data_IF_068334942168
#
_entry.id   IF_068334942168
#
_cell.length_a   1.000
_cell.length_b   1.000
_cell.length_c   1.000
_cell.angle_alpha   90.00
_cell.angle_beta   90.00
_cell.angle_gamma   90.00
#
_symmetry.space_group_name_H-M   'P 1'
#
loop_
_entity.id
_entity.type
_entity.pdbx_description
1 polymer ?
#
# COMPACT_ATOMS: atom_id res chain seq x y z
N UNK A 1 10.56 24.20 11.32
CA UNK A 1 9.26 24.46 12.25
C UNK A 1 8.66 25.34 11.35
N UNK A 2 7.61 25.54 10.78
CA UNK A 2 6.69 26.53 9.42
C UNK A 2 6.48 27.32 9.38
N UNK A 3 5.98 28.08 8.35
CA UNK A 3 4.82 29.25 8.32
C UNK A 3 3.28 28.72 9.26
N UNK A 4 3.12 27.60 9.35
CA UNK A 4 2.22 27.22 10.10
C UNK A 4 1.46 27.25 11.45
N UNK A 5 3.26 27.34 12.02
CA UNK A 5 3.38 27.28 13.41
C UNK A 5 3.40 28.60 13.48
N UNK A 6 4.54 29.19 12.79
CA UNK A 6 4.56 30.76 13.31
C UNK A 6 3.05 31.58 13.72
N UNK A 7 1.73 31.28 12.62
CA UNK A 7 0.75 31.83 12.54
C UNK A 7 -0.05 31.42 13.36
N UNK A 8 -0.37 29.82 13.84
CA UNK A 8 -1.10 28.98 15.01
C UNK A 8 -0.70 29.42 16.40
N UNK A 9 0.57 29.27 16.50
CA UNK A 9 0.90 29.58 18.11
C UNK A 9 0.42 30.11 19.10
N UNK A 10 0.29 31.54 18.33
CA UNK A 10 -0.68 32.14 19.88
C UNK A 10 -1.66 31.71 20.53
N UNK A 11 -2.30 31.12 19.67
CA UNK A 11 -3.79 30.32 20.21
C UNK A 11 -3.60 29.21 20.32
N UNK A 12 -3.11 28.34 19.83
CA UNK A 12 -2.99 26.85 19.28
C UNK A 12 -1.82 26.27 20.12
N UNK A 13 -1.62 25.03 20.77
CA UNK A 13 -0.43 24.33 21.17
C UNK A 13 -0.75 23.21 19.96
N UNK A 14 0.46 22.94 19.04
CA UNK A 14 0.62 21.99 18.05
C UNK A 14 1.45 20.94 18.16
N UNK A 15 0.81 19.30 18.24
CA UNK A 15 1.73 18.33 18.01
C UNK A 15 1.61 17.55 17.04
N UNK A 16 2.76 17.83 16.40
CA UNK A 16 2.86 16.50 14.95
C UNK A 16 3.13 15.31 15.08
N UNK A 17 2.53 14.15 14.69
CA UNK A 17 2.68 12.59 14.98
C UNK A 17 2.86 12.46 13.82
N UNK A 18 3.68 11.28 13.39
CA UNK A 18 4.53 10.83 12.32
C UNK A 18 3.78 9.24 12.65
N UNK A 19 3.01 8.52 11.75
CA UNK A 19 2.45 7.51 11.83
C UNK A 19 2.70 6.59 10.52
N UNK A 20 2.91 5.73 10.89
CA UNK A 20 3.14 4.66 9.87
C UNK A 20 2.28 3.20 9.97
N UNK A 21 2.11 3.15 8.70
CA UNK A 21 0.59 2.46 8.67
C UNK A 21 0.74 1.02 9.87
N UNK A 22 2.16 0.68 9.51
CA UNK A 22 2.35 -0.80 10.55
C UNK A 22 2.01 -0.65 12.05
N UNK A 23 2.63 0.99 12.59
CA UNK A 23 1.93 1.01 13.90
C UNK A 23 0.75 0.51 14.12
N UNK A 24 -0.32 0.37 13.53
CA UNK A 24 -1.99 0.68 13.36
C UNK A 24 -2.31 -0.63 12.62
N UNK A 25 -1.33 -1.52 12.33
CA UNK A 25 -1.68 -3.02 12.05
C UNK A 25 -1.89 -3.22 10.88
N UNK A 26 -1.45 -2.05 9.78
CA UNK A 26 -1.66 -1.90 8.51
C UNK A 26 0.00 -2.08 7.94
N UNK A 27 0.57 -3.41 7.86
CA UNK A 27 1.94 -3.44 8.06
C UNK A 27 2.30 -3.75 6.68
N UNK A 28 0.88 -4.52 5.85
CA UNK A 28 1.37 -4.60 4.61
C UNK A 28 0.91 -3.38 3.52
N UNK A 29 0.74 -2.12 3.77
CA UNK A 29 1.05 -1.02 2.66
C UNK A 29 1.96 -0.26 3.61
N UNK A 30 2.81 0.87 2.37
CA UNK A 30 3.61 1.62 2.57
C UNK A 30 3.26 3.12 2.49
N UNK A 31 2.57 3.70 3.50
CA UNK A 31 2.39 5.12 3.21
C UNK A 31 2.47 5.46 5.25
N UNK A 32 3.37 6.41 5.45
CA UNK A 32 3.08 7.00 6.19
C UNK A 32 2.53 8.46 6.43
N UNK A 33 1.87 8.53 7.38
CA UNK A 33 0.87 9.62 7.51
C UNK A 33 1.69 10.98 8.55
N UNK A 34 1.22 12.04 8.37
CA UNK A 34 1.50 13.00 9.35
C UNK A 34 0.33 13.66 9.89
N UNK A 35 -0.05 13.36 11.12
CA UNK A 35 -1.45 13.96 11.87
C UNK A 35 -0.90 15.29 12.72
N UNK A 36 -1.53 16.44 12.28
CA UNK A 36 -1.13 17.54 13.34
C UNK A 36 -2.47 18.24 14.30
N UNK A 37 -1.99 17.87 15.26
CA UNK A 37 -2.94 18.01 16.63
C UNK A 37 -3.25 19.58 16.91
N UNK A 38 -4.32 20.13 17.14
CA UNK A 38 -3.96 21.39 17.65
C UNK A 38 -5.09 21.64 18.74
N UNK A 39 -4.57 21.66 19.93
CA UNK A 39 -5.55 22.50 20.89
C UNK A 39 -5.51 23.49 21.50
N UNK A 40 -6.39 24.11 21.20
CA UNK A 40 -6.98 25.69 21.53
C UNK A 40 -6.11 26.19 23.15
N UNK A 41 -5.60 27.00 23.55
CA UNK A 41 -4.57 27.59 24.34
C UNK A 41 -6.31 27.66 26.07
N UNK A 42 -6.73 28.62 25.52
CA UNK A 42 -8.08 29.10 26.33
C UNK A 42 -9.40 28.52 26.64
N UNK A 43 -9.71 27.39 25.64
CA UNK A 43 -10.90 26.67 25.43
C UNK A 43 -10.73 24.93 26.06
N UNK A 44 -9.45 24.61 25.54
CA UNK A 44 -9.68 23.12 25.45
C UNK A 44 -8.12 22.26 26.51
N UNK A 45 -8.16 22.21 27.39
CA UNK A 45 -7.36 21.06 28.54
C UNK A 45 -6.88 19.58 27.54
N UNK A 46 -5.20 19.34 27.48
CA UNK A 46 -4.41 18.21 27.25
C UNK A 46 -4.47 17.52 28.27
N UNK A 47 -5.71 16.45 28.51
CA UNK A 47 -5.43 15.44 29.26
C UNK A 47 -4.01 14.33 29.24
N UNK A 48 -3.80 14.06 28.33
CA UNK A 48 -2.80 13.19 27.76
C UNK A 48 -2.05 13.93 26.74
N UNK A 49 -0.46 13.37 26.94
CA UNK A 49 0.48 13.93 25.90
C UNK A 49 -0.22 13.38 24.35
N UNK A 50 -0.32 13.91 23.36
CA UNK A 50 -0.64 12.70 22.34
C UNK A 50 0.57 11.93 21.84
N UNK A 51 1.55 12.12 21.87
CA UNK A 51 2.95 11.65 21.52
C UNK A 51 2.75 9.73 22.05
N UNK A 52 2.79 9.87 23.78
CA UNK A 52 2.74 9.25 24.54
C UNK A 52 1.52 8.23 24.53
N UNK A 53 0.83 8.69 24.51
CA UNK A 53 -0.98 8.42 23.80
C UNK A 53 -0.56 7.46 22.76
N UNK A 54 0.15 7.74 21.98
CA UNK A 54 0.41 7.07 20.09
C UNK A 54 0.98 5.84 20.74
N UNK A 55 1.81 6.20 20.87
CA UNK A 55 3.03 4.90 21.44
C UNK A 55 2.52 3.67 22.45
N UNK A 56 1.51 4.04 23.49
CA UNK A 56 0.66 3.04 24.20
C UNK A 56 0.01 2.30 23.32
N UNK A 57 -1.04 2.91 22.32
CA UNK A 57 -2.14 2.43 21.47
C UNK A 57 -1.06 1.60 20.51
N UNK A 58 0.01 2.07 20.11
CA UNK A 58 0.73 1.42 19.03
C UNK A 58 1.73 0.12 19.38
N UNK A 59 1.88 0.20 21.05
CA UNK A 59 2.59 -0.75 21.48
C UNK A 59 1.55 -2.16 21.93
N UNK A 60 0.62 -1.53 22.06
CA UNK A 60 -0.86 -2.66 22.26
C UNK A 60 -1.61 -3.03 20.57
N UNK A 61 -1.15 -2.60 19.43
CA UNK A 61 -2.06 -3.05 18.01
C UNK A 61 -0.55 -3.85 17.87
N UNK A 62 0.45 -3.42 17.75
CA UNK A 62 1.74 -3.95 16.80
C UNK A 62 1.97 -5.49 17.04
N UNK A 63 1.81 -5.98 18.55
CA UNK A 63 1.62 -7.65 18.71
C UNK A 63 0.64 -8.29 18.29
N UNK A 64 -0.35 -8.14 17.93
CA UNK A 64 -1.79 -8.17 17.59
C UNK A 64 -2.38 -8.31 16.17
N UNK A 65 -2.07 -7.23 15.46
CA UNK A 65 -2.49 -6.73 14.25
C UNK A 65 -1.30 -6.82 12.72
N UNK A 66 -1.08 -8.12 12.14
CA UNK A 66 -0.15 -7.55 10.90
C UNK A 66 -0.38 -7.97 9.95
N UNK A 67 -1.38 -7.06 9.12
CA UNK A 67 -1.77 -7.67 7.53
C UNK A 67 -0.40 -7.21 6.76
N UNK A 68 -1.01 -7.96 5.42
CA UNK A 68 0.38 -8.69 4.39
C UNK A 68 -0.42 -7.85 3.18
N UNK A 69 0.41 -7.87 2.12
CA UNK A 69 -0.15 -7.64 0.65
C UNK A 69 -1.29 -7.91 0.55
N UNK A 70 -0.93 -8.92 0.32
CA UNK A 70 -2.20 -10.48 0.31
C UNK A 70 -3.76 -9.89 0.52
N UNK A 71 -3.52 -9.63 1.74
CA UNK A 71 -4.95 -8.96 2.76
C UNK A 71 -5.83 -7.91 2.00
N UNK A 72 -4.86 -6.92 1.39
CA UNK A 72 -5.65 -5.94 0.98
C UNK A 72 -6.36 -6.18 -0.56
N UNK A 73 -5.16 -7.40 -0.97
CA UNK A 73 -5.78 -8.01 -2.51
C UNK A 73 -7.36 -8.73 -2.36
N UNK A 74 -8.01 -8.34 -2.00
CA UNK A 74 -9.25 -8.79 -1.45
C UNK A 74 -10.56 -8.74 -3.25
N UNK A 75 -10.41 -9.41 -3.66
CA UNK A 75 -11.61 -9.67 -4.70
C UNK A 75 -12.37 -10.88 -4.95
N UNK A 76 -13.57 -10.69 -5.02
CA UNK A 76 -14.31 -12.07 -5.32
C UNK A 76 -14.41 -12.65 -6.79
N UNK A 77 -14.65 -14.06 -6.77
CA UNK A 77 -14.12 -14.70 -7.95
C UNK A 77 -15.41 -13.80 -9.14
N UNK A 78 -15.96 -13.20 -9.11
CA UNK A 78 -17.00 -12.34 -9.63
C UNK A 78 -16.87 -11.20 -10.21
N UNK A 79 -16.33 -10.61 -9.05
CA UNK A 79 -15.50 -8.96 -9.42
C UNK A 79 -14.35 -9.34 -10.09
N UNK A 80 -13.39 -10.29 -9.73
CA UNK A 80 -12.10 -10.51 -10.80
C UNK A 80 -12.59 -10.90 -12.45
N UNK A 81 -13.53 -11.90 -12.40
CA UNK A 81 -14.09 -12.76 -13.73
C UNK A 81 -15.17 -10.76 -14.73
N UNK A 82 -15.71 -10.02 -14.05
CA UNK A 82 -16.35 -8.69 -14.69
C UNK A 82 -15.22 -8.20 -14.98
N UNK A 83 -13.91 -7.90 -14.36
CA UNK A 83 -12.76 -7.01 -14.92
C UNK A 83 -11.91 -7.45 -15.80
N UNK A 84 -11.94 -9.17 -15.24
CA UNK A 84 -11.28 -9.58 -16.93
C UNK A 84 -12.07 -9.44 -18.17
N UNK A 85 -13.53 -10.01 -18.26
CA UNK A 85 -14.31 -9.14 -19.21
C UNK A 85 -13.75 -8.15 -19.76
N UNK A 86 -14.01 -6.90 -18.78
CA UNK A 86 -13.95 -5.52 -19.29
C UNK A 86 -12.70 -5.63 -19.98
N UNK A 87 -11.19 -6.22 -19.41
CA UNK A 87 -10.20 -6.36 -20.10
C UNK A 87 -10.10 -6.71 -20.95
N UNK A 88 -10.73 -7.77 -21.55
CA UNK A 88 -10.76 -8.92 -22.53
C UNK A 88 -11.78 -8.22 -23.95
N UNK A 89 -13.01 -6.90 -23.46
CA UNK A 89 -13.59 -6.60 -24.59
C UNK A 89 -12.77 -4.99 -25.47
N UNK A 90 -11.91 -4.60 -24.00
CA UNK A 90 -11.78 -3.11 -24.47
C UNK A 90 -10.33 -3.66 -25.40
N UNK A 91 -9.71 -4.47 -25.11
CA UNK A 91 -8.41 -5.27 -25.81
C UNK A 91 -8.88 -6.25 -27.15
N UNK A 92 -10.26 -6.34 -27.46
CA UNK A 92 -10.93 -7.42 -28.18
C UNK A 92 -10.49 -8.80 -28.18
N UNK A 93 -9.62 -9.11 -27.05
CA UNK A 93 -9.48 -10.78 -26.68
C UNK A 93 -11.11 -11.52 -26.18
N UNK A 94 -10.77 -12.74 -26.47
CA UNK A 94 -11.89 -13.70 -26.06
C UNK A 94 -11.51 -14.37 -24.65
N UNK A 95 -12.11 -13.94 -23.89
CA UNK A 95 -12.49 -14.22 -22.16
C UNK A 95 -12.56 -15.17 -21.81
N UNK A 96 -11.87 -15.85 -21.13
CA UNK A 96 -11.61 -17.61 -20.92
C UNK A 96 -12.53 -17.88 -19.67
N UNK A 97 -14.00 -18.05 -19.17
CA UNK A 97 -14.07 -18.04 -17.88
C UNK A 97 -13.72 -19.57 -17.04
N UNK A 98 -13.34 -19.65 -15.79
CA UNK A 98 -12.59 -20.76 -14.93
C UNK A 98 -11.04 -20.89 -15.83
N UNK A 99 -10.44 -20.39 -15.64
CA UNK A 99 -9.00 -19.75 -16.08
C UNK A 99 -8.46 -19.23 -14.92
N UNK A 100 -8.00 -19.66 -14.19
CA UNK A 100 -7.24 -18.89 -13.12
C UNK A 100 -5.95 -17.98 -13.69
N UNK A 101 -5.41 -18.62 -14.47
CA UNK A 101 -3.76 -17.14 -15.28
C UNK A 101 -4.63 -16.55 -15.80
N UNK A 102 -4.94 -15.04 -15.70
CA UNK A 102 -5.38 -14.12 -16.52
C UNK A 102 -4.01 -13.24 -17.10
N UNK A 103 -2.79 -13.88 -17.59
CA UNK A 103 -1.73 -13.61 -18.07
C UNK A 103 -1.91 -13.30 -19.91
N UNK A 104 -2.94 -14.13 -20.60
CA UNK A 104 -3.34 -14.10 -21.99
C UNK A 104 -4.31 -12.30 -22.16
N UNK A 105 -4.64 -11.98 -21.22
CA UNK A 105 -4.98 -10.70 -20.88
C UNK A 105 -4.40 -9.56 -21.05
N UNK A 106 -2.53 -9.53 -21.09
CA UNK A 106 -1.58 -8.68 -20.75
C UNK A 106 -1.37 -8.23 -22.20
N UNK A 107 -0.65 -7.01 -22.78
CA UNK A 107 -0.30 -6.53 -24.03
C UNK A 107 1.18 -6.68 -23.79
N UNK A 108 1.70 -6.40 -24.81
CA UNK A 108 3.37 -7.07 -24.78
C UNK A 108 3.84 -6.12 -24.10
N UNK A 109 3.66 -4.94 -23.86
CA UNK A 109 4.08 -3.76 -22.62
C UNK A 109 4.29 -4.76 -21.15
N UNK A 110 3.14 -4.87 -21.05
CA UNK A 110 2.76 -5.05 -20.03
C UNK A 110 3.42 -6.62 -19.40
N UNK A 111 3.39 -7.57 -20.10
CA UNK A 111 3.97 -8.85 -20.12
C UNK A 111 5.57 -8.55 -20.16
N UNK A 112 6.26 -7.95 -20.69
CA UNK A 112 7.58 -7.43 -20.67
C UNK A 112 7.87 -6.91 -19.55
N UNK A 113 6.95 -6.17 -18.73
CA UNK A 113 7.37 -5.52 -17.10
C UNK A 113 6.94 -6.80 -16.35
N UNK A 114 6.23 -7.55 -16.03
CA UNK A 114 6.11 -9.09 -15.98
C UNK A 114 7.29 -10.13 -15.56
N UNK A 115 7.62 -10.22 -17.21
CA UNK A 115 9.10 -10.91 -17.25
C UNK A 115 10.03 -10.10 -16.57
N UNK A 116 10.81 -9.10 -16.50
CA UNK A 116 11.54 -8.48 -16.12
C UNK A 116 11.02 -8.59 -14.32
N UNK A 117 10.26 -8.46 -14.03
CA UNK A 117 9.94 -8.57 -12.42
C UNK A 117 10.23 -9.82 -12.03
N UNK A 118 9.56 -10.89 -12.37
CA UNK A 118 9.93 -12.36 -11.97
C UNK A 118 10.96 -12.67 -12.82
N UNK A 119 11.88 -12.20 -13.65
CA UNK A 119 13.38 -12.40 -13.44
C UNK A 119 14.18 -11.94 -12.42
N UNK A 120 13.56 -10.74 -11.98
CA UNK A 120 14.49 -9.68 -11.06
C UNK A 120 14.86 -10.72 -9.51
N UNK A 121 12.98 -10.98 -9.68
CA UNK A 121 12.29 -11.84 -7.99
C UNK A 121 13.46 -12.75 -8.22
N UNK A 122 13.62 -14.02 -9.31
CA UNK A 122 14.19 -15.15 -8.53
C UNK A 122 15.75 -14.59 -8.83
N UNK A 123 16.16 -13.90 -9.59
CA UNK A 123 17.80 -13.16 -8.93
C UNK A 123 17.99 -12.73 -7.75
N UNK A 124 16.94 -12.17 -7.04
CA UNK A 124 17.14 -11.42 -5.78
C UNK A 124 16.81 -12.67 -4.88
N UNK A 125 15.86 -13.17 -4.70
CA UNK A 125 15.50 -14.20 -3.66
C UNK A 125 15.55 -15.71 -3.88
N UNK A 126 16.05 -16.10 -5.11
CA UNK A 126 16.40 -17.84 -5.57
C UNK A 126 14.70 -18.43 -5.28
N UNK A 127 13.54 -18.17 -5.71
CA UNK A 127 12.53 -18.50 -5.55
C UNK A 127 11.80 -18.30 -6.66
N UNK A 128 10.67 -18.66 -6.79
CA UNK A 128 9.72 -18.42 -7.44
C UNK A 128 8.83 -17.78 -7.24
N UNK A 129 8.38 -16.58 -7.82
CA UNK A 129 7.54 -15.37 -7.86
C UNK A 129 6.09 -15.51 -7.90
N UNK A 130 5.98 -17.20 -8.65
CA UNK A 130 4.28 -17.47 -8.43
C UNK A 130 4.10 -18.41 -7.41
N UNK A 131 4.85 -18.55 -6.02
CA UNK A 131 4.18 -18.94 -4.88
C UNK A 131 4.59 -18.16 -3.97
N UNK A 132 4.66 -17.27 -4.39
CA UNK A 132 4.52 -15.76 -3.52
C UNK A 132 3.21 -14.99 -3.36
N UNK A 133 2.37 -15.85 -2.57
CA UNK A 133 0.99 -14.49 -2.36
C UNK A 133 1.13 -13.33 -2.10
N UNK A 134 2.01 -12.94 -1.86
CA UNK A 134 2.67 -11.28 -1.07
C UNK A 134 2.90 -10.63 -2.42
N UNK A 135 3.41 -11.10 -2.96
CA UNK A 135 3.94 -10.30 -4.96
C UNK A 135 2.96 -9.89 -5.17
N UNK A 136 2.83 -9.00 -5.22
CA UNK A 136 2.27 -7.41 -5.92
C UNK A 136 2.93 -7.12 -7.01
N UNK A 137 2.78 -7.18 -8.17
CA UNK A 137 3.62 -5.99 -9.40
C UNK A 137 2.58 -4.64 -10.11
N UNK A 138 3.00 -3.80 -10.23
CA UNK A 138 2.46 -2.47 -10.79
C UNK A 138 2.92 -2.74 -12.35
N UNK A 139 1.85 -3.18 -13.22
CA UNK A 139 2.16 -3.12 -14.67
C UNK A 139 2.17 -2.06 -15.65
N UNK A 140 2.00 -0.77 -14.45
CA UNK A 140 2.10 0.56 -15.59
C UNK A 140 3.29 1.20 -15.74
N UNK A 141 4.16 0.53 -14.85
CA UNK A 141 6.11 1.11 -14.64
C UNK A 141 6.75 0.86 -15.98
N UNK A 142 7.93 1.70 -16.04
CA UNK A 142 8.81 0.88 -16.92
C UNK A 142 10.06 0.73 -15.91
N UNK A 143 10.17 -0.94 -16.11
CA UNK A 143 11.08 -1.50 -15.43
C UNK A 143 12.66 -0.72 -15.56
N UNK A 144 12.64 -0.44 -16.77
CA UNK A 144 13.99 0.38 -16.99
C UNK A 144 14.62 2.15 -15.71
N UNK A 145 13.25 2.44 -15.13
CA UNK A 145 13.10 3.31 -15.02
C UNK A 145 13.23 3.39 -13.04
N UNK A 146 11.89 2.24 -13.14
CA UNK A 146 11.27 2.30 -11.72
C UNK A 146 10.82 0.93 -11.71
N UNK A 147 10.68 0.18 -11.00
CA UNK A 147 9.72 -1.23 -10.38
C UNK A 147 9.00 -1.21 -9.01
N UNK A 148 8.21 -0.61 -9.26
CA UNK A 148 6.82 -0.55 -8.33
C UNK A 148 6.26 -2.24 -8.29
N UNK A 149 6.72 -2.65 -6.74
CA UNK A 149 6.10 -3.77 -6.26
C UNK A 149 6.41 -4.00 -4.76
N UNK A 150 5.84 -5.30 -4.62
CA UNK A 150 5.86 -5.15 -3.06
C UNK A 150 6.80 -6.47 -2.40
N UNK A 151 7.76 -6.64 -3.35
CA UNK A 151 8.66 -8.15 -3.41
C UNK A 151 9.89 -7.26 -2.26
N UNK A 152 10.10 -5.67 -2.51
CA UNK A 152 11.44 -5.20 -1.71
C UNK A 152 10.89 -4.51 -0.54
N UNK A 153 9.78 -4.21 0.32
CA UNK A 153 9.67 -3.51 0.93
C UNK A 153 8.49 -4.69 2.03
N UNK A 154 7.74 -5.99 1.43
CA UNK A 154 6.67 -6.81 1.75
C UNK A 154 5.55 -5.84 1.83
N UNK A 155 5.51 -4.45 1.17
CA UNK A 155 4.58 -4.30 1.67
C UNK A 155 3.53 -3.40 0.27
N UNK A 156 2.51 -3.41 -0.23
CA UNK A 156 1.37 -3.20 -1.14
C UNK A 156 2.23 -1.71 -1.52
N UNK A 157 2.47 -0.87 -2.29
CA UNK A 157 2.11 0.54 -2.65
C UNK A 157 1.12 0.54 -2.84
N UNK A 158 0.32 2.02 -1.95
CA UNK A 158 -0.83 2.81 -1.89
C UNK A 158 -1.23 3.19 -3.55
N UNK A 159 -1.41 2.30 -4.43
CA UNK A 159 -2.05 3.11 -5.95
C UNK A 159 -3.12 3.86 -5.79
N UNK A 160 -3.24 4.93 -5.31
CA UNK A 160 -4.32 6.62 -5.58
C UNK A 160 -5.56 5.87 -6.94
N UNK A 161 -6.00 4.63 -7.28
CA UNK A 161 -7.35 4.68 -8.30
C UNK A 161 -7.89 5.75 -8.53
#
# INVERSE_FOLDING_TARGET
MGVLESLMEPEYQLYRLQVDCEDVGHAGIARTRTYVIMRHVQTTDCLYDPMDLYEQVREYIMPRARTQPRDYMIATSEEIALEAMSVARSRKLVYRPGLEDLTYLLNEREQGVLDYACAEYRRRFNTDPYMDPNLAVFLGDNPSYALTWSAVSGKALDVQL
#
